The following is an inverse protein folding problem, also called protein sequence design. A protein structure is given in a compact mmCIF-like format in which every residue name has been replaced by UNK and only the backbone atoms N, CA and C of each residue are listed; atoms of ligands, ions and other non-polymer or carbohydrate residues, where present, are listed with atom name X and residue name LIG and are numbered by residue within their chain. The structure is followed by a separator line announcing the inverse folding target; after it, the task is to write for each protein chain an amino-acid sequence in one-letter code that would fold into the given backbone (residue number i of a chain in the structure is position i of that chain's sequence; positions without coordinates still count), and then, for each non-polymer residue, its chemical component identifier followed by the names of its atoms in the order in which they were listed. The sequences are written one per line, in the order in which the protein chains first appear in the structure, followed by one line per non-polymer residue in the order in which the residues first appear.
data_IF_957266801585
#
_entry.id   IF_957266801585
#
_cell.length_a   1.000
_cell.length_b   1.000
_cell.length_c   1.000
_cell.angle_alpha   90.00
_cell.angle_beta   90.00
_cell.angle_gamma   90.00
#
_symmetry.space_group_name_H-M   'P 1'
#
loop_
_entity.id
_entity.type
_entity.pdbx_description
1 polymer ?
#
# COMPACT_ATOMS: atom_id res chain seq x y z
N UNK A 1 -3.63 -9.32 -7.26
CA UNK A 1 -4.13 -9.38 -5.85
C UNK A 1 -4.75 -8.09 -5.55
N UNK A 2 -5.06 -7.64 -4.23
CA UNK A 2 -4.75 -6.37 -3.09
C UNK A 2 -4.06 -6.48 -2.53
N UNK A 3 -3.84 -5.25 -2.24
CA UNK A 3 -3.12 -4.62 -0.98
C UNK A 3 -3.49 -5.53 0.42
N UNK A 4 -4.60 -5.96 0.28
CA UNK A 4 -5.13 -6.48 1.58
C UNK A 4 -4.39 -7.78 1.51
N UNK A 5 -3.77 -8.28 0.28
CA UNK A 5 -3.22 -10.05 0.25
C UNK A 5 -1.96 -9.81 0.68
N UNK A 6 -1.18 -9.07 0.95
CA UNK A 6 0.37 -8.94 0.91
C UNK A 6 0.36 -9.59 2.14
N UNK A 7 1.74 -10.53 2.25
CA UNK A 7 2.31 -10.58 3.40
C UNK A 7 3.36 -9.64 4.05
N UNK A 8 3.61 -9.89 5.30
CA UNK A 8 4.56 -8.85 6.26
C UNK A 8 6.20 -9.58 5.51
N UNK A 9 6.81 -8.72 5.35
CA UNK A 9 8.17 -8.25 4.23
C UNK A 9 8.17 -8.74 2.79
N UNK A 10 6.79 -8.71 2.41
CA UNK A 10 6.66 -9.07 0.95
C UNK A 10 6.99 -7.25 0.17
N UNK A 11 7.81 -7.82 -1.02
CA UNK A 11 7.87 -6.66 -1.65
C UNK A 11 7.40 -6.73 -3.26
N UNK A 12 6.49 -5.81 -3.46
CA UNK A 12 5.40 -5.89 -4.68
C UNK A 12 5.33 -4.31 -4.58
N UNK A 13 4.94 -4.07 -6.11
CA UNK A 13 4.81 -2.86 -7.16
C UNK A 13 3.13 -2.39 -6.74
N UNK A 14 3.05 -1.20 -6.91
CA UNK A 14 1.49 -0.15 -6.74
C UNK A 14 1.01 -0.39 -8.46
N UNK A 15 -0.14 -0.90 -8.75
CA UNK A 15 -1.05 -1.62 -9.73
C UNK A 15 -1.82 -0.74 -10.18
N UNK A 16 -2.61 0.00 -9.36
CA UNK A 16 -3.68 0.86 -9.39
C UNK A 16 -3.90 1.25 -8.00
N UNK A 17 -4.26 2.68 -7.96
CA UNK A 17 -5.13 3.32 -6.83
C UNK A 17 -6.43 3.89 -7.38
N UNK A 18 -7.08 3.43 -7.46
CA UNK A 18 -8.64 3.46 -8.01
C UNK A 18 -9.14 5.10 -7.77
N UNK A 19 -8.92 5.73 -6.46
CA UNK A 19 -9.71 6.74 -6.03
C UNK A 19 -8.50 8.18 -6.09
N UNK A 20 -8.85 9.16 -6.79
CA UNK A 20 -8.05 10.28 -7.15
C UNK A 20 -7.63 10.54 -6.04
N UNK A 21 -8.51 11.64 -4.99
CA UNK A 21 -7.84 11.80 -3.63
C UNK A 21 -6.76 10.89 -2.87
N UNK A 22 -7.14 9.79 -2.74
CA UNK A 22 -6.25 8.77 -2.53
C UNK A 22 -4.64 8.93 -2.79
N UNK A 23 -5.01 8.70 -4.26
CA UNK A 23 -3.75 8.51 -5.39
C UNK A 23 -3.13 9.74 -5.00
N UNK A 24 -3.61 10.93 -5.23
CA UNK A 24 -2.85 12.12 -4.57
C UNK A 24 -2.01 12.34 -3.04
N UNK A 25 -3.12 11.73 -2.24
CA UNK A 25 -2.29 11.24 -1.02
C UNK A 25 -1.09 10.73 -0.56
N UNK A 26 -1.38 9.66 -1.16
CA UNK A 26 -0.39 8.09 -1.28
C UNK A 26 0.97 8.63 -1.98
N UNK A 27 0.81 9.59 -2.90
CA UNK A 27 1.77 10.36 -4.55
C UNK A 27 2.92 10.91 -3.06
N UNK A 28 2.14 12.10 -2.00
CA UNK A 28 3.02 12.62 -0.89
C UNK A 28 3.83 11.79 -0.21
N UNK A 29 3.12 10.73 -0.06
CA UNK A 29 4.21 9.80 1.24
C UNK A 29 5.43 8.82 0.32
N UNK A 30 5.17 9.34 -1.43
CA UNK A 30 6.25 8.90 -2.84
C UNK A 30 5.47 7.51 -2.76
N UNK A 31 4.31 7.04 -2.57
CA UNK A 31 3.52 6.24 -2.95
C UNK A 31 2.52 6.19 -4.35
N UNK A 32 2.80 5.72 -5.35
CA UNK A 32 2.24 6.04 -6.52
C UNK A 32 2.08 4.80 -7.61
N UNK A 33 0.96 4.48 -8.38
CA UNK A 33 1.09 3.71 -9.42
C UNK A 33 2.84 3.53 -9.98
N UNK A 34 3.56 2.04 -10.22
CA UNK A 34 4.81 1.93 -10.47
C UNK A 34 5.80 1.89 -9.17
N UNK A 35 4.95 1.84 -7.93
CA UNK A 35 6.26 2.00 -6.79
C UNK A 35 6.15 1.00 -6.37
N UNK A 36 7.62 0.89 -6.47
CA UNK A 36 8.06 -0.47 -5.70
C UNK A 36 8.40 -0.06 -4.13
N UNK A 37 7.32 -0.83 -3.73
CA UNK A 37 7.28 -0.53 -1.66
C UNK A 37 7.45 -2.36 -1.04
N UNK A 38 7.56 -2.21 0.25
CA UNK A 38 7.39 -3.41 0.92
C UNK A 38 6.11 -3.04 2.01
N UNK A 39 5.77 -4.33 2.26
CA UNK A 39 5.27 -4.77 3.52
C UNK A 39 5.85 -5.10 4.65
N UNK A 40 5.72 -3.43 6.06
CA UNK A 40 6.56 -3.51 7.02
C UNK A 40 5.70 -4.23 7.78
N UNK A 41 4.32 -4.33 8.14
CA UNK A 41 3.43 -5.05 8.91
C UNK A 41 2.17 -5.09 8.22
N UNK A 42 1.64 -6.36 8.65
CA UNK A 42 0.27 -6.92 8.61
C UNK A 42 -0.65 -6.69 10.01
N UNK A 43 -1.33 -5.66 10.26
CA UNK A 43 -1.92 -5.77 11.36
C UNK A 43 -3.50 -6.50 11.48
N UNK A 44 -3.44 -7.89 12.20
CA UNK A 44 -5.09 -8.55 11.77
C UNK A 44 -6.01 -7.47 11.87
N UNK A 45 -7.02 -7.99 11.16
CA UNK A 45 -8.39 -7.03 11.20
C UNK A 45 -8.20 -5.56 11.07
N UNK A 46 -6.99 -4.96 10.80
CA UNK A 46 -6.68 -3.56 10.63
C UNK A 46 -5.55 -3.38 9.82
N UNK A 47 -4.95 -1.88 9.87
CA UNK A 47 -4.46 -1.54 8.16
C UNK A 47 -3.05 -2.28 7.78
N UNK A 48 -2.79 -2.47 6.71
CA UNK A 48 -1.22 -2.99 5.97
C UNK A 48 -0.42 -1.88 6.07
N UNK A 49 1.17 -2.01 6.59
CA UNK A 49 1.93 -0.92 7.13
C UNK A 49 3.03 -0.52 5.70
N UNK A 50 3.22 0.54 4.82
CA UNK A 50 3.81 0.19 3.87
C UNK A 50 5.44 1.35 4.07
N UNK A 51 5.96 0.22 3.40
CA UNK A 51 7.15 1.22 3.82
C UNK A 51 8.03 1.32 2.32
N UNK A 52 8.37 2.82 2.43
CA UNK A 52 8.93 3.10 0.93
C UNK A 52 10.29 4.17 2.16
N UNK A 53 11.77 3.71 1.24
CA UNK A 53 12.84 4.66 1.67
C UNK A 53 12.76 4.67 3.29
N UNK A 54 12.78 6.10 3.90
CA UNK A 54 13.08 6.22 5.19
C UNK A 54 11.26 6.41 6.00
N UNK A 55 10.26 5.66 4.92
CA UNK A 55 8.91 6.48 5.36
C UNK A 55 8.47 4.93 5.42
N UNK A 56 7.29 4.77 6.88
CA UNK A 56 6.01 4.26 6.56
C UNK A 56 4.65 4.86 6.88
N UNK A 57 3.90 4.59 6.12
CA UNK A 57 2.66 4.94 6.01
C UNK A 57 1.53 3.41 6.28
N UNK A 58 0.26 3.66 7.18
CA UNK A 58 -0.30 2.74 7.37
C UNK A 58 -1.60 3.09 6.54
N UNK A 59 -1.99 1.73 5.60
CA UNK A 59 -3.22 1.67 4.77
C UNK A 59 -4.73 1.14 5.48
N UNK A 60 -5.35 1.69 5.75
CA UNK A 60 -6.50 0.81 6.36
C UNK A 60 -7.12 -0.30 5.32
N UNK A 61 -7.31 -1.44 6.35
CA UNK A 61 -8.25 -2.46 5.67
C UNK A 61 -9.15 -2.26 4.49
N UNK A 62 -9.63 -1.48 4.67
CA UNK A 62 -11.17 -1.37 3.31
C UNK A 62 -10.37 -0.70 2.11
N UNK A 63 -9.39 0.16 2.35
CA UNK A 63 -8.95 0.52 1.39
C UNK A 63 -7.86 -0.21 0.33
N UNK A 64 -6.97 -1.30 1.46
CA UNK A 64 -5.83 -2.18 0.64
C UNK A 64 -6.98 -3.05 -0.02
N UNK A 65 -7.66 -2.80 0.65
CA UNK A 65 -8.96 -4.20 -0.40
C UNK A 65 -9.04 -3.57 -1.69
N UNK A 66 -8.93 -2.32 -2.28
CA UNK A 66 -9.06 -1.67 -3.19
C UNK A 66 -8.14 -1.61 -3.86
N UNK A 67 -6.89 -1.28 -3.66
CA UNK A 67 -5.51 -0.92 -4.28
C UNK A 67 -5.15 -2.22 -4.81
N UNK A 68 -4.57 -2.53 -6.07
CA UNK A 68 -4.20 -3.33 -7.20
C UNK A 68 -2.67 -3.82 -6.81
N UNK A 69 -1.80 -4.54 -6.39
CA UNK A 69 -0.76 -4.57 -6.57
C UNK A 69 -0.56 -5.93 -7.42
N UNK A 70 0.89 -6.03 -7.94
CA UNK A 70 1.48 -7.16 -8.55
C UNK A 70 3.17 -7.34 -8.24
#
# INVERSE_FOLDING_TARGET
MTLADVKRGDKFQIDLIPDEMIRAQAMRFGISEGSNVICAEKIPGGPVILKRNLQEIAIGRRLAQKIRVK
#
